data_IF_440803052669
#
_entry.id   IF_440803052669
#
_cell.length_a   1.000
_cell.length_b   1.000
_cell.length_c   1.000
_cell.angle_alpha   90.00
_cell.angle_beta   90.00
_cell.angle_gamma   90.00
#
_symmetry.space_group_name_H-M   'P 1'
#
loop_
_entity.id
_entity.type
_entity.pdbx_description
1 polymer ?
#
# COMPACT_ATOMS: atom_id res chain seq x y z
N UNK A 1 14.15 16.32 -26.01
CA UNK A 1 12.84 15.49 -25.43
C UNK A 1 12.91 15.22 -23.77
N UNK A 2 11.71 15.60 -23.02
CA UNK A 2 12.11 15.49 -21.48
C UNK A 2 12.33 13.76 -21.36
N UNK A 3 12.96 13.29 -20.30
CA UNK A 3 12.89 12.09 -19.92
C UNK A 3 11.89 11.52 -19.07
N UNK A 4 11.18 10.11 -19.89
CA UNK A 4 10.21 9.74 -18.92
C UNK A 4 10.56 9.76 -17.70
N UNK A 5 9.16 9.46 -16.75
CA UNK A 5 9.49 9.39 -15.94
C UNK A 5 9.73 7.65 -15.29
N UNK A 6 10.86 7.85 -14.07
CA UNK A 6 11.15 6.43 -13.88
C UNK A 6 10.09 6.17 -12.43
N UNK A 7 9.59 4.76 -12.89
CA UNK A 7 8.29 4.45 -11.79
C UNK A 7 8.99 3.00 -10.99
N UNK A 8 8.74 3.28 -9.73
CA UNK A 8 9.17 1.99 -8.96
C UNK A 8 7.86 1.23 -9.14
N UNK A 9 7.38 -0.05 -9.33
CA UNK A 9 5.99 -0.97 -8.68
C UNK A 9 6.61 -2.22 -7.82
N UNK A 10 5.86 -2.07 -7.14
CA UNK A 10 5.74 -3.49 -6.03
C UNK A 10 4.14 -3.67 -5.23
N UNK A 11 4.16 -4.61 -4.81
CA UNK A 11 3.35 -4.76 -3.90
C UNK A 11 3.57 -5.98 -2.30
N UNK A 12 2.86 -6.84 -2.06
CA UNK A 12 2.39 -7.67 -1.08
C UNK A 12 1.88 -9.07 -1.36
N UNK A 13 0.58 -8.34 -2.80
CA UNK A 13 0.36 -9.99 -2.90
C UNK A 13 1.12 -10.72 -3.36
N UNK A 14 2.83 -10.06 -3.75
CA UNK A 14 4.10 -10.88 -4.86
C UNK A 14 3.51 -10.67 -6.25
N UNK A 15 4.76 -11.00 -6.75
CA UNK A 15 5.29 -10.08 -8.14
C UNK A 15 4.16 -11.04 -9.32
N UNK A 16 3.43 -12.57 -9.08
CA UNK A 16 2.94 -13.15 -10.09
C UNK A 16 1.28 -12.43 -10.04
N UNK A 17 0.65 -11.42 -9.04
CA UNK A 17 -0.62 -11.31 -8.48
C UNK A 17 -1.24 -10.18 -9.49
N UNK A 18 -2.69 -10.75 -9.98
CA UNK A 18 -3.47 -9.98 -10.76
C UNK A 18 -3.21 -8.46 -10.75
N UNK A 19 -3.15 -7.95 -9.28
CA UNK A 19 -3.26 -6.68 -8.88
C UNK A 19 -2.15 -5.64 -9.55
N UNK A 20 -0.81 -6.68 -9.21
CA UNK A 20 0.20 -5.73 -9.31
C UNK A 20 0.49 -6.00 -11.22
N UNK A 21 -0.13 -7.06 -11.90
CA UNK A 21 0.03 -7.02 -13.19
C UNK A 21 -0.81 -5.90 -13.78
N UNK A 22 -1.76 -5.62 -13.45
CA UNK A 22 -2.86 -4.60 -13.95
C UNK A 22 -1.91 -3.11 -13.29
N UNK A 23 -1.50 -2.54 -12.44
CA UNK A 23 -0.97 -1.57 -12.29
C UNK A 23 0.66 -1.62 -13.06
N UNK A 24 1.39 -2.44 -13.34
CA UNK A 24 2.55 -2.65 -13.77
C UNK A 24 2.06 -2.10 -15.80
N UNK A 25 0.71 -2.77 -16.12
CA UNK A 25 0.28 -2.57 -17.32
C UNK A 25 -0.37 -1.13 -17.17
N UNK A 26 -0.54 -0.19 -16.21
CA UNK A 26 -1.21 1.21 -16.09
C UNK A 26 0.44 1.94 -16.10
N UNK A 27 1.40 1.45 -15.68
CA UNK A 27 2.86 2.49 -16.04
C UNK A 27 3.55 2.19 -16.86
N UNK A 28 3.32 1.30 -17.49
CA UNK A 28 3.72 1.41 -18.58
C UNK A 28 3.36 2.29 -19.92
N UNK A 29 2.59 2.79 -19.66
CA UNK A 29 1.10 4.46 -20.48
C UNK A 29 2.39 5.27 -20.06
N UNK A 30 3.06 5.67 -18.85
CA UNK A 30 3.07 6.80 -18.11
C UNK A 30 5.21 6.77 -17.95
N UNK A 31 5.37 5.83 -18.04
CA UNK A 31 6.78 5.49 -17.60
C UNK A 31 7.73 4.27 -18.10
N UNK A 32 9.00 5.05 -17.69
CA UNK A 32 9.86 3.54 -16.97
C UNK A 32 9.73 2.53 -16.23
N UNK A 33 9.59 1.33 -16.51
CA UNK A 33 9.12 0.90 -15.38
C UNK A 33 10.22 -0.37 -14.69
N UNK A 34 10.31 0.00 -13.64
CA UNK A 34 11.10 -1.27 -13.02
C UNK A 34 10.10 -1.89 -11.39
N UNK A 35 10.28 -3.18 -11.63
CA UNK A 35 9.30 -3.73 -10.34
C UNK A 35 10.24 -4.29 -9.42
N UNK A 36 9.88 -4.42 -8.53
CA UNK A 36 10.70 -5.11 -7.40
C UNK A 36 9.64 -5.85 -6.31
N UNK A 37 9.21 -6.66 -6.33
CA UNK A 37 8.36 -7.44 -4.97
C UNK A 37 8.36 -8.76 -4.90
N UNK A 38 7.37 -9.16 -3.84
CA UNK A 38 7.62 -10.28 -3.49
C UNK A 38 7.60 -11.55 -4.18
N UNK A 39 8.20 -12.75 -3.87
CA UNK A 39 8.13 -13.58 -4.69
C UNK A 39 6.74 -15.11 -4.21
N UNK A 40 5.97 -14.31 -2.98
CA UNK A 40 5.06 -15.20 -2.53
C UNK A 40 4.38 -14.03 -1.68
N UNK A 41 3.39 -13.92 -1.47
CA UNK A 41 2.34 -13.22 -0.85
C UNK A 41 2.49 -12.92 1.12
N UNK A 42 2.93 -11.53 1.17
CA UNK A 42 3.13 -10.69 2.50
C UNK A 42 2.03 -10.28 2.93
N UNK A 43 0.82 -10.25 3.10
CA UNK A 43 -0.08 -9.74 3.71
C UNK A 43 -0.51 -9.70 5.28
N UNK A 44 -0.26 -8.50 5.72
CA UNK A 44 -0.62 -8.76 7.22
C UNK A 44 1.21 -8.35 8.21
N UNK A 45 1.92 -8.05 6.79
CA UNK A 45 3.36 -8.02 7.75
C UNK A 45 3.39 -6.63 8.00
N UNK A 46 2.81 -5.63 7.82
CA UNK A 46 3.10 -4.61 8.39
C UNK A 46 4.27 -3.90 7.77
N UNK A 47 5.20 -3.29 8.35
CA UNK A 47 6.52 -2.23 8.45
C UNK A 47 7.76 -3.33 8.88
N UNK A 48 7.59 -4.59 8.42
CA UNK A 48 8.38 -5.60 8.52
C UNK A 48 9.82 -5.48 7.84
N UNK A 49 11.11 -5.58 8.41
CA UNK A 49 12.46 -5.26 7.65
C UNK A 49 12.76 -6.93 7.99
N UNK A 50 13.14 -7.49 6.81
CA UNK A 50 14.54 -8.44 6.98
C UNK A 50 15.74 -8.10 7.68
N UNK A 51 16.06 -8.75 8.77
CA UNK A 51 17.57 -8.19 9.18
C UNK A 51 18.18 -9.10 10.29
N UNK A 52 17.84 -10.36 10.30
CA UNK A 52 18.74 -11.41 10.86
C UNK A 52 18.37 -12.66 9.97
N UNK A 53 18.42 -12.29 8.28
CA UNK A 53 18.35 -13.43 7.75
C UNK A 53 18.81 -12.83 6.34
N UNK A 54 19.06 -13.70 5.68
CA UNK A 54 19.78 -13.40 3.96
C UNK A 54 18.66 -13.05 3.34
N UNK A 55 18.73 -11.89 2.05
CA UNK A 55 17.50 -11.10 1.15
C UNK A 55 18.41 -11.97 0.15
N UNK A 56 17.43 -12.52 -0.77
CA UNK A 56 17.70 -13.07 -2.21
C UNK A 56 16.91 -12.26 -3.21
N UNK A 57 17.29 -11.84 -4.26
CA UNK A 57 16.63 -11.10 -5.66
C UNK A 57 16.83 -11.76 -6.77
N UNK A 58 15.73 -11.95 -7.14
CA UNK A 58 16.40 -13.16 -8.85
C UNK A 58 15.76 -12.30 -9.66
N UNK A 59 16.04 -11.59 -11.13
CA UNK A 59 15.59 -11.38 -12.25
C UNK A 59 14.75 -12.26 -12.78
N UNK A 60 13.54 -11.73 -12.74
CA UNK A 60 12.25 -12.41 -13.55
C UNK A 60 11.86 -11.86 -15.09
N UNK A 61 11.39 -12.78 -16.14
CA UNK A 61 10.99 -12.84 -17.49
C UNK A 61 9.52 -12.86 -17.61
N UNK A 62 8.50 -11.84 -16.45
CA UNK A 62 7.36 -12.18 -16.46
C UNK A 62 6.69 -11.54 -17.24
N UNK A 63 6.61 -10.14 -17.48
CA UNK A 63 6.29 -9.26 -18.73
C UNK A 63 7.23 -8.75 -19.31
N UNK A 64 7.26 -9.42 -20.46
CA UNK A 64 8.32 -9.68 -21.67
C UNK A 64 8.65 -8.11 -22.66
N UNK A 65 8.11 -6.83 -21.89
CA UNK A 65 8.22 -5.40 -22.21
C UNK A 65 8.98 -4.77 -20.85
N UNK A 66 9.13 -5.51 -19.99
CA UNK A 66 10.25 -5.25 -18.44
C UNK A 66 11.26 -5.37 -18.64
N UNK A 67 12.30 -5.05 -18.62
CA UNK A 67 13.58 -5.41 -18.79
C UNK A 67 14.18 -5.63 -17.19
N UNK A 68 13.33 -4.91 -16.34
CA UNK A 68 14.14 -4.76 -14.95
C UNK A 68 12.65 -5.06 -14.03
N UNK A 69 12.61 -6.46 -14.20
CA UNK A 69 11.24 -7.05 -13.32
C UNK A 69 11.85 -7.99 -11.78
N UNK A 70 12.39 -8.32 -10.91
CA UNK A 70 12.78 -8.91 -9.82
C UNK A 70 11.76 -9.16 -8.71
N UNK A 71 11.91 -10.65 -8.71
CA UNK A 71 11.71 -11.41 -7.27
C UNK A 71 11.94 -11.36 -5.97
N UNK A 72 11.80 -10.73 -5.06
CA UNK A 72 12.82 -11.02 -4.10
C UNK A 72 12.55 -11.93 -2.73
N UNK A 73 13.06 -12.10 -1.61
CA UNK A 73 12.76 -13.29 -0.71
C UNK A 73 12.00 -12.77 0.16
N UNK A 74 12.32 -11.03 0.96
CA UNK A 74 11.64 -10.18 1.68
C UNK A 74 10.74 -10.07 1.16
N UNK A 75 10.44 -9.04 2.66
CA UNK A 75 8.92 -8.34 2.52
C UNK A 75 8.91 -6.53 1.51
N UNK A 76 7.81 -6.14 1.44
CA UNK A 76 7.64 -5.16 0.48
C UNK A 76 8.27 -4.29 0.41
N UNK A 77 8.71 -3.62 1.94
CA UNK A 77 9.73 -2.64 2.29
C UNK A 77 10.93 -3.00 1.90
N UNK A 78 11.49 -4.18 2.47
CA UNK A 78 12.69 -5.20 1.66
C UNK A 78 12.88 -4.82 -0.01
N UNK A 79 12.08 -4.94 -0.43
CA UNK A 79 11.56 -4.36 -1.85
C UNK A 79 11.88 -2.85 -2.29
N UNK A 80 11.48 -2.16 -1.83
CA UNK A 80 12.04 -0.86 -2.09
C UNK A 80 12.85 -0.21 -1.74
N UNK A 81 13.83 -0.97 -0.29
CA UNK A 81 15.39 -0.33 -0.33
C UNK A 81 16.08 -0.79 -1.06
N UNK A 82 16.11 -2.57 -1.68
CA UNK A 82 16.83 -3.31 -2.12
C UNK A 82 16.71 -2.28 -4.20
N UNK A 83 15.26 -1.89 -4.28
CA UNK A 83 15.19 -1.43 -5.21
C UNK A 83 15.69 -0.06 -6.09
N UNK A 84 15.71 0.75 -4.43
CA UNK A 84 16.72 2.48 -4.11
C UNK A 84 17.76 2.08 -4.50
N UNK A 85 18.50 1.25 -3.44
CA UNK A 85 20.01 0.96 -3.08
C UNK A 85 20.30 -0.08 -4.17
N UNK A 86 20.33 -0.83 -5.17
CA UNK A 86 21.16 -1.90 -5.42
C UNK A 86 20.53 -2.03 -7.25
N UNK A 87 19.03 -1.89 -7.38
CA UNK A 87 18.47 -2.11 -8.72
C UNK A 87 18.70 -1.72 -9.73
N UNK A 88 18.13 0.18 -9.26
CA UNK A 88 18.10 1.49 -9.66
C UNK A 88 18.68 2.26 -10.13
N UNK A 89 19.47 2.54 -11.31
CA UNK A 89 20.66 3.25 -11.53
C UNK A 89 20.39 4.93 -11.26
N UNK A 90 19.28 5.30 -10.76
CA UNK A 90 18.82 6.25 -10.40
C UNK A 90 18.09 6.40 -9.53
N UNK A 91 17.63 7.53 -8.69
CA UNK A 91 16.14 7.64 -7.90
C UNK A 91 15.04 7.54 -8.72
N UNK A 92 14.01 7.03 -8.53
CA UNK A 92 12.86 6.75 -9.11
C UNK A 92 12.09 8.17 -8.45
N UNK A 93 11.16 8.63 -9.65
CA UNK A 93 10.08 9.97 -9.75
C UNK A 93 9.09 9.45 -9.14
N UNK A 94 8.66 8.26 -9.33
CA UNK A 94 7.56 7.70 -7.93
C UNK A 94 7.42 6.44 -7.93
N UNK A 95 7.29 6.09 -6.65
CA UNK A 95 6.79 4.61 -6.35
C UNK A 95 5.21 4.09 -6.47
N UNK A 96 4.88 3.25 -7.06
CA UNK A 96 3.52 2.88 -6.57
C UNK A 96 3.42 1.11 -6.41
N UNK A 97 2.37 1.27 -4.87
CA UNK A 97 2.26 -0.15 -4.61
C UNK A 97 0.93 -0.50 -4.74
N UNK A 98 1.13 -2.23 -4.86
CA UNK A 98 -0.37 -3.07 -5.27
C UNK A 98 -0.71 -3.10 -6.07
N UNK A 99 -1.63 -3.35 -7.14
CA UNK A 99 -3.28 -3.04 -6.37
C UNK A 99 -3.55 -4.29 -5.39
N UNK A 100 -3.65 -3.77 -3.99
CA UNK A 100 -3.77 -5.34 -2.96
C UNK A 100 -5.26 -5.91 -3.38
N UNK A 101 -5.19 -6.79 -2.86
CA UNK A 101 -6.77 -7.71 -2.64
C UNK A 101 -7.15 -7.41 -1.29
N UNK A 102 -8.26 -6.59 -1.32
CA UNK A 102 -9.14 -5.75 0.29
C UNK A 102 -8.25 -4.57 0.42
N UNK A 103 -9.36 -3.86 1.52
CA UNK A 103 -9.13 -2.30 1.77
C UNK A 103 -8.11 -2.18 2.76
N UNK A 104 -6.98 -1.48 2.45
CA UNK A 104 -6.07 -0.73 3.51
C UNK A 104 -6.59 0.65 4.36
N UNK A 105 -7.92 0.48 3.66
CA UNK A 105 -8.14 1.69 4.57
C UNK A 105 -8.46 1.95 6.50
N UNK A 106 -8.75 2.78 6.73
CA UNK A 106 -8.25 3.41 8.23
C UNK A 106 -7.39 2.73 9.02
N UNK A 107 -7.58 2.00 10.41
CA UNK A 107 -6.61 1.53 10.86
C UNK A 107 -5.89 0.47 10.22
N UNK A 108 -6.25 -0.53 9.04
CA UNK A 108 -5.68 -1.69 8.26
C UNK A 108 -4.27 -1.02 7.49
N UNK A 109 -4.16 0.46 7.31
CA UNK A 109 -3.06 1.14 6.90
C UNK A 109 -1.74 0.78 7.71
N UNK A 110 -1.92 0.56 9.13
CA UNK A 110 -0.67 -0.18 9.92
C UNK A 110 -0.31 -1.50 9.85
N UNK A 111 -1.23 -2.21 9.30
CA UNK A 111 -0.67 -3.65 9.18
C UNK A 111 -0.61 -3.55 7.72
N UNK A 112 -0.70 -3.41 6.67
CA UNK A 112 -0.51 -2.74 5.25
C UNK A 112 0.26 -3.14 4.74
N UNK A 113 0.87 -4.34 3.86
CA UNK A 113 2.03 -4.32 3.67
C UNK A 113 2.47 -3.72 2.03
N UNK A 114 1.61 -2.98 1.52
CA UNK A 114 0.96 -2.36 0.76
C UNK A 114 1.38 -0.85 0.77
N UNK A 115 0.78 -0.59 1.42
CA UNK A 115 1.24 0.77 2.51
C UNK A 115 2.59 1.26 3.17
N UNK A 116 3.07 0.11 3.90
CA UNK A 116 3.84 -0.26 4.23
C UNK A 116 5.54 0.18 2.99
N UNK A 117 5.02 -0.29 1.93
CA UNK A 117 6.13 0.29 0.97
C UNK A 117 6.04 1.23 0.66
N UNK A 118 4.38 1.70 0.36
CA UNK A 118 4.46 3.32 -0.26
C UNK A 118 5.56 4.12 1.00
N UNK A 119 5.06 3.90 2.11
CA UNK A 119 6.03 4.99 3.25
C UNK A 119 7.44 4.49 3.01
N UNK A 120 7.77 3.56 3.50
CA UNK A 120 9.33 3.36 3.32
C UNK A 120 9.95 3.85 1.88
N UNK A 121 9.22 4.13 0.90
CA UNK A 121 9.61 4.88 -0.44
C UNK A 121 9.35 6.48 -0.25
N UNK A 122 8.30 6.94 0.55
CA UNK A 122 8.07 8.36 1.32
C UNK A 122 9.33 8.72 2.23
N UNK A 123 9.75 7.55 2.98
CA UNK A 123 10.69 7.88 4.06
C UNK A 123 12.33 8.03 2.77
N UNK A 124 12.22 7.47 1.98
CA UNK A 124 13.30 7.82 0.85
C UNK A 124 13.31 8.97 -0.02
N UNK A 125 12.72 10.14 0.36
CA UNK A 125 11.69 11.03 -0.10
C UNK A 125 11.60 10.91 -1.55
N UNK A 126 10.99 9.49 -1.90
CA UNK A 126 10.23 9.31 -3.29
C UNK A 126 8.76 9.55 -3.01
N UNK A 127 8.08 10.30 -3.75
CA UNK A 127 7.03 10.39 -3.51
C UNK A 127 6.17 9.07 -4.18
N UNK A 128 5.04 8.57 -3.49
CA UNK A 128 4.99 7.31 -3.69
C UNK A 128 3.13 7.11 -3.25
N UNK A 129 2.45 5.81 -3.61
CA UNK A 129 0.70 5.85 -3.77
C UNK A 129 1.16 4.33 -3.16
N UNK A 130 0.16 3.82 -2.51
CA UNK A 130 -0.53 2.37 -2.11
C UNK A 130 -1.78 2.62 -2.55
N UNK A 131 -2.00 1.31 -3.67
CA UNK A 131 -3.56 0.91 -4.08
C UNK A 131 -4.09 -0.03 -3.63
N UNK A 132 -5.46 -0.22 -3.42
CA UNK A 132 -6.10 -1.23 -2.62
C UNK A 132 -7.54 -1.27 -3.31
N UNK A 133 -7.82 -2.60 -3.43
CA UNK A 133 -9.60 -2.88 -3.64
C UNK A 133 -10.10 -3.84 -2.81
N UNK A 134 -11.51 -2.92 -2.86
CA UNK A 134 -12.02 -3.88 -1.52
C UNK A 134 -13.01 -5.01 -1.99
N UNK A 135 -11.68 -5.87 -2.59
CA UNK A 135 -12.80 -7.05 -3.14
C UNK A 135 -11.16 -7.87 -3.02
N UNK A 136 -11.70 -8.90 -2.09
CA UNK A 136 -10.43 -10.08 -1.73
C UNK A 136 -10.25 -11.17 -2.86
N UNK A 137 -10.89 -11.16 -3.39
CA UNK A 137 -11.10 -12.14 -4.36
C UNK A 137 -9.85 -12.23 -4.80
N UNK A 138 -9.36 -13.49 -5.40
CA UNK A 138 -8.16 -13.31 -6.41
C UNK A 138 -8.40 -13.16 -8.10
N UNK A 139 -9.57 -13.51 -8.28
CA UNK A 139 -10.35 -12.69 -9.11
C UNK A 139 -10.84 -11.93 -9.48
N UNK A 140 -10.31 -11.00 -8.93
CA UNK A 140 -11.46 -9.34 -8.56
C UNK A 140 -11.03 -8.76 -10.00
N UNK A 141 -12.10 -7.85 -10.54
CA UNK A 141 -11.84 -7.46 -12.24
C UNK A 141 -11.57 -5.77 -11.40
N UNK A 142 -10.11 -5.21 -11.55
CA UNK A 142 -8.86 -4.12 -11.13
C UNK A 142 -9.44 -3.36 -12.26
N UNK A 143 -10.16 -3.52 -13.90
CA UNK A 143 -10.29 -2.72 -14.92
C UNK A 143 -11.00 -2.16 -14.72
N UNK A 144 -11.95 -1.98 -13.97
CA UNK A 144 -12.62 -0.64 -13.93
C UNK A 144 -12.02 0.96 -13.20
N UNK A 145 -10.96 0.40 -12.61
CA UNK A 145 -10.03 1.45 -11.71
C UNK A 145 -8.57 2.16 -12.87
N UNK A 146 -8.55 1.40 -13.87
CA UNK A 146 -7.37 1.81 -14.44
C UNK A 146 -7.12 3.17 -14.79
N UNK A 147 -7.98 4.12 -14.83
CA UNK A 147 -8.23 5.46 -15.29
C UNK A 147 -7.72 6.41 -13.96
N UNK A 148 -8.70 5.83 -13.25
CA UNK A 148 -8.32 6.51 -11.70
C UNK A 148 -6.89 6.13 -11.40
N UNK A 149 -6.56 5.16 -11.67
CA UNK A 149 -4.67 4.97 -10.87
C UNK A 149 -4.22 5.95 -11.75
N UNK A 150 -4.31 5.44 -13.10
CA UNK A 150 -3.63 6.64 -14.05
C UNK A 150 -3.73 8.28 -13.78
N UNK A 151 -4.64 8.50 -13.44
CA UNK A 151 -5.40 9.93 -13.26
C UNK A 151 -4.39 10.44 -12.13
N UNK A 152 -4.71 9.72 -11.05
CA UNK A 152 -3.74 9.52 -9.24
C UNK A 152 -2.06 9.96 -9.42
N UNK A 153 -1.62 9.13 -10.40
CA UNK A 153 -0.34 8.90 -10.61
C UNK A 153 0.04 10.27 -11.32
N UNK A 154 -0.46 10.70 -12.23
CA UNK A 154 0.13 11.57 -13.27
C UNK A 154 -0.58 12.98 -12.87
N UNK A 155 -1.26 12.93 -11.70
CA UNK A 155 -1.60 14.10 -10.97
C UNK A 155 -0.12 14.27 -9.59
N UNK A 156 -0.01 13.44 -9.28
CA UNK A 156 1.17 13.05 -8.55
C UNK A 156 2.66 13.63 -9.02
N UNK A 157 3.04 13.44 -10.04
CA UNK A 157 3.92 13.30 -11.03
C UNK A 157 4.33 14.71 -11.13
N UNK A 158 2.93 15.43 -11.62
CA UNK A 158 2.88 16.68 -12.05
C UNK A 158 3.01 17.72 -10.73
N UNK A 159 2.47 17.26 -9.85
CA UNK A 159 2.38 18.40 -8.99
C UNK A 159 3.68 18.10 -7.82
N UNK A 160 4.11 17.21 -7.31
CA UNK A 160 4.68 16.30 -6.27
C UNK A 160 3.66 15.70 -5.63
N UNK A 161 4.38 15.32 -4.10
CA UNK A 161 3.52 15.28 -3.30
C UNK A 161 3.82 16.02 -2.13
N UNK A 162 3.25 16.97 -0.99
CA UNK A 162 4.19 17.34 0.08
C UNK A 162 4.79 16.45 1.29
N UNK A 163 5.91 17.50 1.47
CA UNK A 163 6.57 16.92 2.07
C UNK A 163 6.24 15.89 3.75
N UNK A 164 7.00 14.54 3.86
CA UNK A 164 6.38 13.24 4.54
C UNK A 164 5.13 13.14 4.65
N UNK A 165 4.38 12.82 3.30
CA UNK A 165 3.37 12.54 2.73
C UNK A 165 3.77 11.33 1.92
N UNK A 166 2.65 10.50 1.66
CA UNK A 166 2.56 9.26 0.72
C UNK A 166 0.82 9.62 0.69
N UNK A 167 0.52 8.83 -0.29
CA UNK A 167 -0.54 8.62 -0.79
C UNK A 167 -1.66 7.02 -0.29
N UNK A 168 -2.36 6.70 0.17
CA UNK A 168 -3.38 5.97 0.62
C UNK A 168 -4.58 5.99 -0.34
N UNK A 169 -4.85 4.77 -1.54
CA UNK A 169 -5.69 4.83 -1.98
C UNK A 169 -6.64 3.43 -2.32
N UNK A 170 -8.24 3.70 -2.04
CA UNK A 170 -8.90 2.20 -1.94
C UNK A 170 -10.41 2.49 -3.25
N UNK A 171 -10.11 1.61 -3.38
CA UNK A 171 -11.62 1.13 -4.57
C UNK A 171 -12.50 0.59 -4.19
N UNK A 172 -13.63 0.91 -4.08
CA UNK A 172 -15.03 0.51 -3.93
C UNK A 172 -15.47 -0.88 -4.87
N UNK A 173 -15.34 -2.16 -4.29
CA UNK A 173 -16.16 -2.64 -5.23
C UNK A 173 -17.55 -2.30 -5.83
N UNK A 174 -16.93 -1.74 -6.98
CA UNK A 174 -18.41 -1.53 -7.48
C UNK A 174 -17.75 -1.35 -9.27
N UNK A 175 -19.05 -1.53 -10.30
CA UNK A 175 -19.01 -0.98 -11.53
C UNK A 175 -18.36 0.40 -11.81
N UNK A 176 -17.74 0.38 -13.26
CA UNK A 176 -17.53 1.69 -13.39
C UNK A 176 -18.57 2.75 -13.57
N UNK A 177 -19.46 2.74 -13.87
CA UNK A 177 -20.88 3.14 -13.92
C UNK A 177 -21.15 3.99 -12.47
N UNK A 178 -20.87 2.87 -11.85
CA UNK A 178 -21.23 3.23 -10.45
C UNK A 178 -20.36 4.19 -9.49
N UNK A 179 -19.01 4.38 -9.85
CA UNK A 179 -17.94 5.35 -9.47
C UNK A 179 -18.62 6.21 -9.42
N UNK A 180 -18.65 7.56 -8.09
CA UNK A 180 -18.91 9.05 -8.26
C UNK A 180 -17.76 9.60 -8.58
N UNK A 181 -16.68 9.14 -8.11
CA UNK A 181 -15.54 10.05 -8.76
C UNK A 181 -14.35 9.60 -7.61
N UNK A 182 -13.27 10.40 -7.17
CA UNK A 182 -12.37 10.61 -6.43
C UNK A 182 -12.88 11.47 -5.11
N UNK A 183 -12.92 11.17 -3.62
CA UNK A 183 -12.73 11.88 -2.63
C UNK A 183 -11.50 12.47 -1.70
N UNK A 184 -11.13 13.00 -1.52
CA UNK A 184 -10.03 13.28 -0.97
C UNK A 184 -10.73 13.12 0.81
N UNK A 185 -9.84 12.32 1.61
CA UNK A 185 -10.21 11.82 2.90
C UNK A 185 -9.40 12.06 4.10
N UNK A 186 -9.75 12.16 4.82
CA UNK A 186 -9.02 11.50 6.13
C UNK A 186 -9.53 10.07 6.95
N UNK A 187 -8.42 9.08 7.40
CA UNK A 187 -8.46 8.21 8.01
C UNK A 187 -9.76 7.92 8.92
N UNK A 188 -10.60 7.32 8.99
CA UNK A 188 -11.77 6.90 9.63
C UNK A 188 -11.22 6.73 10.93
N UNK A 189 -11.97 6.56 12.35
CA UNK A 189 -12.04 6.41 13.45
C UNK A 189 -12.42 4.97 13.64
N UNK A 190 -12.10 3.67 13.14
CA UNK A 190 -12.24 2.27 12.98
C UNK A 190 -10.99 1.19 13.59
N UNK A 191 -11.71 0.51 14.43
CA UNK A 191 -11.25 -0.32 15.20
C UNK A 191 -11.48 -2.18 14.73
N UNK A 192 -10.84 -3.19 14.81
CA UNK A 192 -10.92 -4.32 15.09
C UNK A 192 -11.24 -4.77 16.45
N UNK A 193 -12.29 -5.02 16.45
CA UNK A 193 -12.91 -6.12 17.77
C UNK A 193 -12.70 -7.34 17.43
N UNK A 194 -11.30 -7.74 18.34
CA UNK A 194 -10.62 -8.79 17.56
C UNK A 194 -10.96 -10.45 18.69
N UNK A 195 -11.02 -11.26 18.23
CA UNK A 195 -11.12 -12.81 18.87
C UNK A 195 -10.57 -13.65 18.20
N UNK A 196 -10.42 -14.70 18.91
CA UNK A 196 -9.46 -15.73 18.46
C UNK A 196 -10.22 -17.12 18.77
N UNK A 197 -10.56 -17.47 17.56
CA UNK A 197 -11.11 -19.34 17.40
C UNK A 197 -10.70 -20.26 17.73
N UNK A 198 -10.56 -20.86 18.52
CA UNK A 198 -9.88 -21.91 19.20
C UNK A 198 -9.90 -23.50 18.75
N UNK A 199 -9.66 -23.89 17.60
CA UNK A 199 -9.49 -25.69 17.24
C UNK A 199 -8.56 -26.55 17.50
N UNK A 200 -8.94 -27.63 17.55
CA UNK A 200 -7.73 -28.58 18.00
C UNK A 200 -8.10 -29.71 16.41
N UNK A 201 -6.59 -29.42 16.25
CA UNK A 201 -5.86 -30.58 15.25
C UNK A 201 -6.05 -32.02 15.15
N UNK A 202 -5.79 -33.21 14.64
CA UNK A 202 -5.99 -34.19 14.69
C UNK A 202 -4.79 -35.01 15.94
N UNK A 203 -4.13 -34.14 16.07
CA UNK A 203 -2.99 -34.93 17.18
C UNK A 203 -3.29 -34.20 18.22
N UNK A 204 -4.70 -33.49 18.66
CA UNK A 204 -4.64 -33.16 19.91
C UNK A 204 -4.29 -31.51 20.31
N UNK A 205 -3.70 -31.09 19.12
CA UNK A 205 -3.05 -30.09 19.41
C UNK A 205 -4.10 -28.76 19.27
N UNK A 206 -4.07 -27.77 20.34
CA UNK A 206 -4.52 -26.48 20.09
C UNK A 206 -3.81 -25.55 18.92
N UNK A 207 -4.77 -25.19 18.21
CA UNK A 207 -4.62 -23.76 17.50
C UNK A 207 -5.52 -22.79 17.17
N UNK A 208 -5.36 -21.60 17.19
CA UNK A 208 -5.87 -20.43 17.23
C UNK A 208 -5.49 -19.87 16.34
N UNK A 209 -7.37 -19.20 15.36
CA UNK A 209 -7.03 -18.02 14.03
C UNK A 209 -7.63 -17.08 14.78
N UNK A 210 -6.45 -15.76 14.22
CA UNK A 210 -6.88 -14.88 14.62
C UNK A 210 -8.23 -14.19 13.72
N UNK A 211 -9.67 -13.70 14.19
CA UNK A 211 -10.71 -13.72 13.53
C UNK A 211 -11.16 -11.72 14.36
N UNK A 212 -12.18 -11.23 13.49
CA UNK A 212 -12.34 -10.12 14.05
C UNK A 212 -13.72 -9.33 13.19
N UNK A 213 -14.01 -8.68 13.98
CA UNK A 213 -14.88 -7.51 13.15
C UNK A 213 -14.46 -6.09 12.80
N UNK A 214 -14.11 -5.57 12.12
CA UNK A 214 -14.12 -4.04 11.24
C UNK A 214 -15.09 -3.17 12.42
N UNK A 215 -15.17 -2.47 13.31
CA UNK A 215 -16.31 -1.76 13.40
C UNK A 215 -15.61 0.12 13.34
N UNK A 216 -16.13 0.65 12.69
CA UNK A 216 -15.96 1.86 12.11
C UNK A 216 -16.91 2.96 13.62
N UNK A 217 -16.51 3.49 14.39
CA UNK A 217 -17.16 4.35 15.44
C UNK A 217 -16.83 6.13 14.91
N UNK A 218 -17.17 6.12 13.55
CA UNK A 218 -16.38 7.36 13.19
C UNK A 218 -18.18 7.87 12.03
N UNK A 219 -18.34 8.95 12.65
CA UNK A 219 -19.72 9.24 11.87
C UNK A 219 -19.98 10.10 10.94
N UNK A 220 -18.23 10.64 10.33
CA UNK A 220 -17.94 11.87 9.25
C UNK A 220 -17.83 11.29 8.05
N UNK A 221 -18.52 12.40 7.12
CA UNK A 221 -18.41 12.56 5.99
C UNK A 221 -17.37 12.91 4.63
N UNK A 222 -15.79 12.66 5.48
CA UNK A 222 -15.08 13.29 5.07
C UNK A 222 -14.09 12.14 5.41
N UNK A 223 -14.55 10.63 5.45
CA UNK A 223 -13.55 9.62 5.77
C UNK A 223 -13.71 8.71 5.07
N UNK A 224 -12.43 8.05 4.51
CA UNK A 224 -11.86 6.89 3.68
C UNK A 224 -13.34 6.07 3.53
N UNK A 225 -13.56 5.54 4.78
CA UNK A 225 -14.75 4.36 5.67
C UNK A 225 -15.98 4.80 4.24
N UNK A 226 -16.43 6.33 5.21
CA UNK A 226 -17.71 7.07 4.54
C UNK A 226 -17.76 7.18 2.82
N UNK A 227 -16.42 7.62 1.99
CA UNK A 227 -16.44 7.31 0.86
C UNK A 227 -16.35 6.38 0.02
N UNK A 228 -15.81 4.94 0.76
CA UNK A 228 -15.72 3.78 -0.05
C UNK A 228 -17.63 3.40 0.10
N UNK A 229 -18.40 3.41 1.39
CA UNK A 229 -19.18 3.02 1.11
C UNK A 229 -20.52 3.71 0.38
N UNK A 230 -20.10 4.83 0.47
CA UNK A 230 -20.90 6.18 -0.97
C UNK A 230 -20.45 6.00 -2.32
N UNK A 231 -19.35 5.13 -2.87
CA UNK A 231 -19.24 4.82 -3.91
C UNK A 231 -17.97 5.77 -4.71
N UNK A 232 -17.51 6.35 -3.78
CA UNK A 232 -16.51 7.02 -4.55
C UNK A 232 -15.12 6.22 -4.15
N UNK A 233 -14.10 6.30 -5.03
CA UNK A 233 -12.40 6.11 -4.70
C UNK A 233 -11.92 6.90 -3.78
N UNK A 234 -11.48 6.49 -2.22
CA UNK A 234 -10.78 7.21 -1.17
C UNK A 234 -9.23 7.44 -1.75
N UNK A 235 -8.86 9.42 -1.31
CA UNK A 235 -8.15 8.88 -1.57
C UNK A 235 -7.06 9.54 -0.19
N UNK A 236 -6.64 9.44 0.78
CA UNK A 236 -5.76 10.05 2.06
C UNK A 236 -4.54 10.04 1.74
N UNK A 237 -4.25 11.20 2.56
CA UNK A 237 -2.72 11.81 2.53
C UNK A 237 -2.51 10.92 4.19
N UNK A 238 -1.18 10.18 4.32
CA UNK A 238 -0.90 9.78 4.88
C UNK A 238 0.44 10.04 5.70
N UNK A 239 0.98 10.59 6.67
CA UNK A 239 2.20 10.69 7.38
C UNK A 239 2.86 9.81 7.83
N UNK A 240 3.76 9.78 7.95
CA UNK A 240 4.91 8.42 8.55
C UNK A 240 5.37 8.88 10.34
N UNK A 241 5.62 10.42 10.33
CA UNK A 241 5.79 10.97 11.53
C UNK A 241 4.29 10.71 11.96
N UNK A 242 4.67 9.82 13.53
CA UNK A 242 3.56 9.46 14.46
C UNK A 242 3.85 10.69 15.74
N UNK A 243 4.40 11.26 15.81
CA UNK A 243 4.44 11.67 16.68
C UNK A 243 3.30 12.72 17.16
N UNK A 244 2.57 12.38 18.37
CA UNK A 244 1.38 13.09 19.07
C UNK A 244 1.78 14.42 19.30
N UNK A 245 1.84 15.16 18.45
CA UNK A 245 2.36 16.80 18.72
C UNK A 245 1.36 17.58 19.34
N UNK A 246 0.02 17.46 19.35
CA UNK A 246 -0.90 17.59 20.36
C UNK A 246 -0.91 17.52 21.60
N UNK A 247 -0.34 16.16 22.17
CA UNK A 247 0.01 15.32 23.18
C UNK A 247 1.24 16.30 24.21
N UNK A 248 2.28 16.75 23.38
CA UNK A 248 3.79 17.32 23.64
C UNK A 248 3.08 18.10 24.98
N UNK A 249 2.68 19.24 24.74
CA UNK A 249 2.37 19.78 25.84
C UNK A 249 1.73 19.47 27.34
N UNK A 250 1.22 18.44 27.17
CA UNK A 250 0.16 17.95 28.26
C UNK A 250 1.65 16.81 29.01
N UNK A 251 2.63 16.19 28.38
CA UNK A 251 3.41 15.15 29.18
C UNK A 251 4.49 16.08 29.77
N UNK A 252 5.19 17.64 28.86
CA UNK A 252 6.22 17.95 29.28
C UNK A 252 5.67 18.90 31.01
N UNK A 253 4.52 18.48 31.19
CA UNK A 253 4.21 19.10 32.24
C UNK A 253 4.85 18.06 33.48
N UNK A 254 4.98 17.15 33.07
CA UNK A 254 5.14 15.69 34.15
C UNK A 254 6.30 16.20 34.55
N UNK A 255 6.22 16.48 35.88
CA UNK A 255 8.12 15.96 36.76
C UNK A 255 8.64 15.08 36.77
N UNK A 256 9.39 14.69 35.47
CA UNK A 256 10.13 13.80 35.02
C UNK A 256 11.26 13.45 36.00
N UNK A 257 11.62 14.69 35.64
CA UNK A 257 13.28 14.56 36.80
C UNK A 257 13.05 15.28 38.13
N UNK A 258 12.22 14.65 38.93
CA UNK A 258 11.96 15.22 40.46
C UNK A 258 12.11 14.13 41.12
#
# INVERSE_FOLDING_TARGET
MKKKPLILVTNDDGITAPGIRMLISVMKEIGEVVVVAPNSPQSGTGHAITINSTLFVEKVNIDKDIEKEYACSGTPVDCVKLAIDQILDRKPDICVSGINHGFNSSINVIYSGTMSAAVEAGMSKVPAIGFSLGDFSWNADFSPFREYVKKITLEALKNGLPEDVVLNVNFPKLKKEEIKGIKICRQAKATWEESFDRRVNPHGKEYYWLTGSFVNHDKGEDTDEWALSHGYVSVVPVQFDLTAYHAIKSINNWKLNE
#
